data_IF_059117614727
#
_entry.id   IF_059117614727
#
_cell.length_a   1.000
_cell.length_b   1.000
_cell.length_c   1.000
_cell.angle_alpha   90.00
_cell.angle_beta   90.00
_cell.angle_gamma   90.00
#
_symmetry.space_group_name_H-M   'P 1'
#
loop_
_entity.id
_entity.type
_entity.pdbx_description
1 polymer ?
#
# COMPACT_ATOMS: atom_id res chain seq x y z
N UNK A 1 30.10 -31.48 -18.22
CA UNK A 1 28.93 -30.52 -18.66
C UNK A 1 27.42 -30.93 -18.16
N UNK A 2 27.89 -29.45 -16.69
CA UNK A 2 26.70 -30.22 -15.44
C UNK A 2 25.85 -29.06 -16.17
N UNK A 3 24.73 -29.49 -15.96
CA UNK A 3 23.22 -28.76 -16.62
C UNK A 3 23.07 -27.89 -15.33
N UNK A 4 23.02 -26.16 -15.43
CA UNK A 4 22.69 -25.24 -14.94
C UNK A 4 21.36 -25.77 -13.96
N UNK A 5 21.32 -25.28 -12.89
CA UNK A 5 19.36 -25.23 -12.27
C UNK A 5 18.64 -24.59 -13.06
N UNK A 6 17.27 -24.76 -13.98
CA UNK A 6 17.02 -23.69 -14.19
C UNK A 6 16.70 -22.35 -12.87
N UNK A 7 16.75 -21.62 -13.04
CA UNK A 7 16.14 -19.89 -12.38
C UNK A 7 14.99 -20.39 -11.87
N UNK A 8 14.42 -20.28 -10.69
CA UNK A 8 13.51 -20.61 -10.36
C UNK A 8 12.49 -19.22 -10.75
N UNK A 9 11.56 -19.38 -11.24
CA UNK A 9 10.75 -18.15 -11.98
C UNK A 9 10.54 -17.39 -10.65
N UNK A 10 10.68 -15.91 -10.64
CA UNK A 10 10.60 -15.13 -9.68
C UNK A 10 8.51 -15.45 -9.19
N UNK A 11 8.71 -15.76 -7.91
CA UNK A 11 7.37 -16.09 -7.57
C UNK A 11 6.38 -14.88 -8.15
N UNK A 12 5.19 -14.65 -9.22
CA UNK A 12 4.60 -13.54 -9.59
C UNK A 12 3.35 -13.71 -8.60
N UNK A 13 3.61 -12.93 -7.40
CA UNK A 13 2.72 -12.45 -6.67
C UNK A 13 2.13 -11.36 -7.10
N UNK A 14 0.66 -11.60 -7.97
CA UNK A 14 0.07 -10.56 -8.57
C UNK A 14 -1.16 -10.00 -7.94
N UNK A 15 -1.58 -10.53 -6.81
CA UNK A 15 -2.23 -10.30 -5.30
C UNK A 15 -2.03 -10.43 -4.25
N UNK A 16 -2.75 -9.55 -2.97
CA UNK A 16 -2.90 -10.39 -1.55
C UNK A 16 -3.27 -11.91 -1.36
N UNK A 17 -4.41 -12.01 -2.39
CA UNK A 17 -4.80 -13.69 -2.62
C UNK A 17 -2.98 -14.59 -2.53
N UNK A 18 -2.50 -14.18 -3.84
CA UNK A 18 -1.13 -15.25 -4.17
C UNK A 18 -0.61 -15.35 -2.33
N UNK A 19 -0.33 -13.94 -2.14
CA UNK A 19 0.53 -13.79 -0.99
C UNK A 19 0.06 -14.62 -0.16
N UNK A 20 -1.35 -14.94 0.59
CA UNK A 20 -2.20 -15.79 1.43
C UNK A 20 -1.81 -17.00 1.05
N UNK A 21 -1.83 -17.55 -0.46
CA UNK A 21 -1.32 -19.15 -0.80
C UNK A 21 -0.14 -19.70 -0.71
N UNK A 22 0.91 -18.65 -0.81
CA UNK A 22 2.13 -19.04 -0.51
C UNK A 22 2.90 -18.60 0.67
N UNK A 23 3.97 -19.02 0.91
CA UNK A 23 4.79 -19.19 1.72
C UNK A 23 6.32 -19.27 2.37
N UNK A 24 6.46 -18.63 0.61
CA UNK A 24 7.88 -18.24 0.37
C UNK A 24 8.61 -16.93 0.48
N UNK A 25 7.50 -16.03 0.39
CA UNK A 25 7.78 -14.77 0.14
C UNK A 25 6.98 -14.01 1.52
N UNK A 26 7.53 -14.19 2.73
CA UNK A 26 7.64 -13.34 3.76
C UNK A 26 6.75 -12.17 3.91
N UNK A 27 5.53 -11.84 4.65
CA UNK A 27 5.20 -10.55 4.56
C UNK A 27 4.59 -10.29 5.62
N UNK A 28 4.44 -8.74 5.86
CA UNK A 28 4.50 -8.17 7.67
C UNK A 28 3.96 -6.76 7.24
N UNK A 29 3.15 -6.17 7.90
CA UNK A 29 2.91 -4.58 8.89
C UNK A 29 3.61 -3.94 9.42
N UNK A 30 3.10 -2.43 9.45
CA UNK A 30 3.88 -1.59 10.63
C UNK A 30 3.08 -1.82 11.90
N UNK A 31 4.12 -2.16 12.90
CA UNK A 31 3.90 -3.16 14.41
C UNK A 31 2.90 -1.60 15.01
N UNK A 32 1.99 -1.70 15.45
CA UNK A 32 0.60 -0.93 16.06
C UNK A 32 0.10 -0.18 14.89
N UNK A 33 0.12 -0.39 13.86
CA UNK A 33 -0.56 0.62 12.83
C UNK A 33 -1.79 0.17 12.29
N UNK A 34 -2.72 0.85 12.08
CA UNK A 34 -3.76 0.80 11.23
C UNK A 34 -4.14 -0.53 10.18
N UNK A 35 -3.27 -0.80 9.63
CA UNK A 35 -2.83 -1.90 8.97
C UNK A 35 -2.68 -3.24 9.57
N UNK A 36 -2.36 -3.32 10.79
CA UNK A 36 -2.17 -3.91 11.32
C UNK A 36 -3.35 -4.51 11.95
N UNK A 37 -3.99 -3.65 12.74
CA UNK A 37 -5.41 -3.85 13.06
C UNK A 37 -6.78 -4.04 12.41
N UNK A 38 -6.37 -3.55 10.79
CA UNK A 38 -7.36 -4.05 9.77
C UNK A 38 -7.24 -5.62 9.37
N UNK A 39 -6.12 -5.89 9.77
CA UNK A 39 -5.71 -7.16 9.23
C UNK A 39 -6.36 -8.56 10.65
N UNK A 40 -6.02 -8.11 11.70
CA UNK A 40 -6.65 -8.71 13.29
C UNK A 40 -8.21 -8.38 13.12
N UNK A 41 -8.37 -7.97 13.00
CA UNK A 41 -10.00 -7.16 12.89
C UNK A 41 -11.03 -7.76 11.90
N UNK A 42 -10.56 -7.74 10.46
CA UNK A 42 -11.07 -8.41 9.29
C UNK A 42 -12.04 -9.93 9.44
N UNK A 43 -13.19 -9.72 8.76
CA UNK A 43 -14.23 -10.37 8.10
C UNK A 43 -13.85 -11.37 7.27
N UNK A 44 -12.71 -11.36 6.41
CA UNK A 44 -12.71 -11.49 4.97
C UNK A 44 -11.65 -13.11 5.22
N UNK A 45 -12.01 -14.39 5.12
CA UNK A 45 -11.14 -15.42 5.29
C UNK A 45 -10.09 -15.29 4.33
N UNK A 46 -9.75 -14.33 3.81
CA UNK A 46 -8.13 -14.38 3.13
C UNK A 46 -7.31 -13.46 4.31
N UNK A 47 -7.60 -12.66 4.31
CA UNK A 47 -7.23 -11.81 5.57
C UNK A 47 -7.05 -12.22 7.08
N UNK A 48 -7.97 -13.10 7.49
CA UNK A 48 -7.55 -13.83 8.70
C UNK A 48 -6.65 -15.19 8.31
N UNK A 49 -6.19 -15.58 7.60
CA UNK A 49 -5.47 -16.55 7.06
C UNK A 49 -3.90 -15.46 7.18
N UNK A 50 -3.78 -14.54 6.36
CA UNK A 50 -3.03 -13.71 6.43
C UNK A 50 -2.50 -13.89 8.15
N UNK A 51 -3.39 -13.05 8.99
CA UNK A 51 -3.65 -12.04 9.85
C UNK A 51 -2.88 -13.76 10.96
N UNK A 52 -3.32 -14.88 10.74
CA UNK A 52 -2.66 -15.90 11.85
C UNK A 52 -1.31 -16.65 10.97
N UNK A 53 -1.16 -15.98 9.87
CA UNK A 53 0.11 -16.21 9.29
C UNK A 53 1.26 -15.19 10.16
N UNK A 54 0.90 -13.69 10.19
CA UNK A 54 1.97 -12.94 10.81
C UNK A 54 1.98 -12.75 12.07
N UNK A 55 0.82 -13.58 12.74
CA UNK A 55 0.81 -13.29 14.19
C UNK A 55 1.75 -14.77 14.55
N UNK A 56 1.58 -15.79 14.25
CA UNK A 56 2.22 -16.88 14.83
C UNK A 56 3.99 -17.18 13.92
N UNK A 57 4.25 -16.42 12.99
CA UNK A 57 5.54 -15.93 12.60
C UNK A 57 6.76 -15.95 13.66
N UNK A 58 8.07 -16.26 13.80
CA UNK A 58 8.85 -16.76 14.23
C UNK A 58 10.09 -16.48 13.67
N UNK A 59 11.31 -15.21 13.13
CA UNK A 59 11.20 -13.91 14.34
C UNK A 59 9.79 -13.60 13.25
N UNK A 60 9.32 -12.18 14.46
CA UNK A 60 8.20 -11.51 13.64
C UNK A 60 8.42 -10.88 12.38
N UNK A 61 7.30 -10.93 11.44
CA UNK A 61 7.17 -10.04 10.53
C UNK A 61 6.82 -8.58 10.55
N UNK A 62 6.43 -8.09 11.47
CA UNK A 62 6.28 -6.65 11.92
C UNK A 62 7.23 -6.07 11.87
N UNK A 63 7.27 -4.72 11.35
CA UNK A 63 8.65 -4.13 11.92
C UNK A 63 7.82 -2.70 12.53
N UNK A 64 9.01 -1.68 13.71
CA UNK A 64 8.27 -0.88 14.14
C UNK A 64 8.46 0.38 13.16
N UNK A 65 8.93 0.68 12.38
CA UNK A 65 9.21 1.51 11.25
C UNK A 65 8.80 1.10 10.00
N UNK A 66 8.37 2.57 9.20
CA UNK A 66 8.11 2.72 7.90
C UNK A 66 9.54 2.04 6.97
N UNK A 67 10.66 2.65 7.31
CA UNK A 67 11.77 2.56 7.12
C UNK A 67 12.64 1.55 6.96
N UNK A 68 12.52 0.70 8.37
CA UNK A 68 12.86 -0.90 8.82
C UNK A 68 12.20 -2.19 7.77
N UNK A 69 10.74 -1.71 7.36
CA UNK A 69 9.63 -2.44 6.39
C UNK A 69 10.90 -1.95 4.68
N UNK A 70 10.62 -0.64 4.36
CA UNK A 70 11.30 -0.55 3.04
C UNK A 70 12.97 -1.51 3.26
N UNK A 71 13.48 -1.14 4.43
CA UNK A 71 15.02 -2.11 4.04
C UNK A 71 14.97 -3.31 3.74
N UNK A 72 13.66 -3.52 4.68
CA UNK A 72 13.43 -5.41 4.78
C UNK A 72 12.82 -6.01 3.41
N UNK A 73 11.99 -4.95 2.70
CA UNK A 73 11.90 -5.37 1.18
C UNK A 73 13.03 -4.88 0.02
N UNK A 74 13.92 -4.11 0.08
CA UNK A 74 14.97 -4.28 -0.40
C UNK A 74 15.83 -5.40 -0.26
N UNK A 75 16.32 -5.69 1.05
CA UNK A 75 16.97 -7.26 1.37
C UNK A 75 16.31 -8.45 0.71
N UNK A 76 15.06 -8.01 0.56
CA UNK A 76 14.47 -9.65 -0.69
C UNK A 76 13.34 -10.55 -0.18
N UNK A 77 12.80 -11.43 -0.81
CA UNK A 77 11.87 -12.42 0.42
C UNK A 77 10.51 -11.85 0.88
N UNK A 78 10.64 -10.39 1.31
CA UNK A 78 9.70 -9.97 2.44
C UNK A 78 9.24 -8.60 1.40
N UNK A 79 7.79 -8.74 1.49
CA UNK A 79 5.94 -8.25 1.20
C UNK A 79 6.13 -6.93 2.17
N UNK A 80 6.10 -6.11 1.97
CA UNK A 80 5.64 -4.76 3.48
C UNK A 80 4.15 -4.28 2.95
N UNK A 81 2.97 -4.70 3.45
CA UNK A 81 1.83 -4.40 3.58
C UNK A 81 1.87 -3.07 4.44
N UNK A 82 0.99 -1.96 3.29
CA UNK A 82 0.90 -0.64 3.64
C UNK A 82 0.54 0.30 3.41
N UNK A 83 -0.11 1.17 4.03
CA UNK A 83 -1.45 2.26 3.57
C UNK A 83 -1.05 2.78 2.22
N UNK A 84 -1.88 3.41 1.27
CA UNK A 84 -2.05 3.63 -0.23
C UNK A 84 -1.42 4.68 -0.28
N UNK A 85 -1.97 5.51 0.44
CA UNK A 85 -1.04 6.39 0.38
C UNK A 85 0.23 7.03 1.11
N UNK A 86 1.26 6.03 1.71
CA UNK A 86 2.65 5.85 2.25
C UNK A 86 2.71 5.17 1.53
N UNK A 87 2.17 4.17 0.61
CA UNK A 87 3.00 3.46 -0.03
C UNK A 87 3.22 4.46 -1.63
N UNK A 88 2.42 5.41 -2.22
CA UNK A 88 2.66 6.28 -3.03
C UNK A 88 3.54 7.35 -3.40
N UNK A 89 3.65 7.50 -1.21
CA UNK A 89 5.11 8.03 -1.44
C UNK A 89 6.47 7.85 -1.19
N UNK A 90 6.37 7.01 -0.96
CA UNK A 90 7.72 5.57 -1.14
C UNK A 90 8.02 4.97 -2.41
N UNK A 91 7.18 4.95 -3.19
CA UNK A 91 7.45 4.17 -4.50
C UNK A 91 7.99 5.38 -5.24
N UNK A 92 7.54 6.67 -4.90
CA UNK A 92 7.88 7.64 -5.59
C UNK A 92 9.27 8.02 -5.60
N UNK A 93 9.66 7.85 -4.29
CA UNK A 93 11.23 8.16 -3.81
C UNK A 93 12.34 7.23 -4.06
N UNK A 94 11.69 5.97 -4.20
CA UNK A 94 12.66 4.87 -3.99
C UNK A 94 12.20 3.45 -5.21
N UNK A 95 13.12 3.62 -6.35
CA UNK A 95 12.62 3.42 -7.97
C UNK A 95 13.01 1.97 -7.77
N UNK A 96 13.48 1.45 -6.80
CA UNK A 96 13.57 0.24 -6.48
C UNK A 96 12.41 -0.76 -5.54
N UNK A 97 11.52 -0.04 -5.61
CA UNK A 97 10.18 -0.63 -4.77
C UNK A 97 9.46 -1.01 -5.86
N UNK A 98 8.82 -1.46 -5.83
CA UNK A 98 7.16 -2.04 -6.94
C UNK A 98 6.19 -2.16 -5.97
N UNK A 99 4.96 -1.44 -6.46
CA UNK A 99 3.58 -1.60 -6.09
C UNK A 99 3.07 -2.96 -6.66
N UNK A 100 3.13 -4.02 -6.03
CA UNK A 100 2.19 -5.36 -5.91
C UNK A 100 0.60 -5.49 -5.95
N UNK A 101 -0.27 -5.99 -6.54
CA UNK A 101 -1.80 -5.67 -6.42
C UNK A 101 -2.64 -4.40 -5.91
N UNK A 102 -3.70 -4.38 -5.77
CA UNK A 102 -4.68 -3.75 -5.77
C UNK A 102 -4.56 -2.38 -4.23
N UNK A 103 -5.71 -1.86 -4.47
CA UNK A 103 -5.96 -1.65 -2.75
C UNK A 103 -7.04 -2.94 -2.12
N UNK A 104 -6.19 -3.21 -0.60
CA UNK A 104 -7.02 -4.18 -0.32
C UNK A 104 -8.03 -3.40 0.48
N UNK A 105 -7.87 -1.97 0.96
CA UNK A 105 -9.11 -1.21 1.44
C UNK A 105 -9.22 0.12 1.15
N UNK A 106 -10.19 0.79 1.46
CA UNK A 106 -10.11 2.32 0.70
C UNK A 106 -10.05 3.22 2.52
N UNK A 107 -8.84 3.66 3.04
CA UNK A 107 -8.60 4.21 4.06
C UNK A 107 -8.83 5.68 3.46
N UNK A 108 -9.37 6.63 4.38
CA UNK A 108 -9.17 8.24 4.51
C UNK A 108 -9.25 8.62 5.77
N UNK A 109 -8.33 9.62 5.43
CA UNK A 109 -7.63 10.68 6.48
C UNK A 109 -8.60 11.82 7.09
N UNK A 110 -9.17 11.70 8.52
CA UNK A 110 -9.88 12.75 8.74
C UNK A 110 -9.78 13.95 9.83
N UNK A 111 -9.92 14.87 9.99
CA UNK A 111 -9.18 15.41 11.33
C UNK A 111 -10.75 15.18 12.42
N UNK A 112 -9.58 14.14 13.78
CA UNK A 112 -10.91 14.17 14.30
C UNK A 112 -11.18 15.45 16.03
N UNK A 113 -12.17 15.35 16.22
CA UNK A 113 -12.47 16.54 17.13
C UNK A 113 -13.00 15.19 18.46
N UNK A 114 -12.62 15.89 19.92
CA UNK A 114 -13.78 15.30 20.92
C UNK A 114 -15.25 15.69 20.50
N UNK A 115 -15.47 14.40 21.21
CA UNK A 115 -16.96 13.99 21.08
C UNK A 115 -17.88 15.53 21.46
N UNK A 116 -18.85 16.19 21.27
CA UNK A 116 -19.11 17.38 21.07
C UNK A 116 -18.60 18.47 21.16
N UNK A 117 -17.52 18.72 20.20
CA UNK A 117 -17.12 19.44 20.14
C UNK A 117 -17.53 20.71 18.73
N UNK A 118 -17.64 22.02 19.35
CA UNK A 118 -18.15 23.02 18.47
C UNK A 118 -17.01 23.12 17.09
N UNK A 119 -16.36 22.32 17.11
CA UNK A 119 -15.68 23.20 16.16
C UNK A 119 -15.58 22.05 14.92
N UNK A 120 -16.56 20.67 15.39
CA UNK A 120 -16.73 19.70 14.03
C UNK A 120 -17.04 20.21 13.13
N UNK A 121 -17.91 20.69 13.06
CA UNK A 121 -19.21 21.53 11.87
C UNK A 121 -18.62 22.01 11.09
N UNK A 122 -17.84 23.45 11.68
CA UNK A 122 -16.94 24.21 11.36
C UNK A 122 -15.87 23.76 10.36
N UNK A 123 -14.91 22.66 11.31
CA UNK A 123 -14.22 22.07 10.43
C UNK A 123 -14.33 21.62 9.07
N UNK A 124 -15.58 20.71 8.69
CA UNK A 124 -16.13 19.94 7.74
C UNK A 124 -16.42 21.03 6.84
N UNK A 125 -17.28 22.01 7.15
CA UNK A 125 -17.12 22.97 6.51
C UNK A 125 -16.29 23.60 5.67
N UNK A 126 -15.19 24.08 6.26
CA UNK A 126 -14.02 24.86 5.87
C UNK A 126 -13.39 23.70 4.78
N UNK A 127 -13.04 22.46 5.47
CA UNK A 127 -12.94 20.83 4.10
C UNK A 127 -13.35 21.06 2.69
N UNK A 128 -15.15 21.20 2.70
CA UNK A 128 -15.99 21.40 1.89
C UNK A 128 -15.52 22.49 0.99
N UNK A 129 -15.37 23.26 1.49
CA UNK A 129 -14.75 24.73 1.03
C UNK A 129 -13.44 24.28 0.24
N UNK A 130 -12.34 23.89 0.73
CA UNK A 130 -11.21 23.73 0.28
C UNK A 130 -11.05 22.53 -0.33
N UNK A 131 -11.91 21.44 -0.85
CA UNK A 131 -12.39 20.72 -1.63
C UNK A 131 -12.85 20.96 -3.09
N UNK A 132 -14.06 22.17 -3.03
CA UNK A 132 -14.53 22.69 -3.97
C UNK A 132 -13.41 23.20 -4.28
N UNK A 133 -12.93 24.36 -3.87
CA UNK A 133 -11.96 25.36 -4.56
C UNK A 133 -10.70 24.73 -5.27
N UNK A 134 -10.71 22.75 -5.04
CA UNK A 134 -9.30 22.26 -5.57
C UNK A 134 -8.09 22.45 -4.56
N UNK A 135 -8.17 23.47 -3.83
CA UNK A 135 -6.65 23.62 -2.81
C UNK A 135 -5.88 21.90 -2.23
N UNK A 136 -6.96 21.27 -1.56
CA UNK A 136 -6.87 20.28 -1.18
C UNK A 136 -5.40 19.11 -2.30
N UNK A 137 -6.23 19.14 -3.51
CA UNK A 137 -5.35 18.98 -5.09
C UNK A 137 -4.38 19.29 -5.25
N UNK A 138 -4.19 21.02 -5.02
CA UNK A 138 -2.89 21.61 -5.24
C UNK A 138 -1.93 21.45 -4.01
N UNK A 139 -2.36 21.31 -2.97
CA UNK A 139 -1.53 20.71 -1.84
C UNK A 139 -1.02 19.49 -2.11
N UNK A 140 -1.94 18.20 -2.36
CA UNK A 140 -1.03 17.13 -3.22
C UNK A 140 -0.11 16.97 -4.02
N UNK A 141 -0.87 17.81 -5.07
CA UNK A 141 0.39 17.73 -6.07
C UNK A 141 1.74 18.67 -5.37
N UNK A 142 1.77 19.24 -5.00
CA UNK A 142 2.75 20.19 -4.18
C UNK A 142 3.65 19.14 -3.57
N UNK A 143 2.97 18.26 -2.36
CA UNK A 143 3.73 17.61 -1.27
C UNK A 143 4.00 16.57 -1.67
N UNK A 144 3.16 15.95 -2.56
CA UNK A 144 3.77 14.66 -3.24
C UNK A 144 4.33 14.22 -4.56
N UNK A 145 4.13 15.12 -6.09
CA UNK A 145 4.58 14.93 -7.27
C UNK A 145 5.86 15.73 -7.16
N UNK A 146 5.50 17.53 -6.69
CA UNK A 146 6.71 18.13 -6.98
C UNK A 146 7.68 18.08 -6.12
N UNK A 147 8.44 17.34 -5.56
CA UNK A 147 9.03 17.54 -4.65
C UNK A 147 10.48 17.65 -4.49
N UNK A 148 10.36 17.07 -6.36
CA UNK A 148 12.28 16.85 -6.58
C UNK A 148 13.10 15.36 -6.49
N UNK A 149 12.60 14.99 -5.30
CA UNK A 149 12.98 13.41 -5.33
C UNK A 149 12.09 12.47 -5.85
N UNK A 150 11.21 12.94 -6.86
CA UNK A 150 10.87 11.69 -7.57
C UNK A 150 11.66 11.01 -8.79
N UNK A 151 11.24 9.97 -8.47
CA UNK A 151 11.60 8.76 -9.53
C UNK A 151 11.15 9.18 -10.65
N UNK A 152 11.98 9.15 -11.62
CA UNK A 152 11.58 9.83 -13.22
C UNK A 152 11.76 8.25 -13.89
N UNK A 153 10.88 7.51 -13.29
CA UNK A 153 10.15 6.00 -14.20
C UNK A 153 10.22 6.69 -16.23
N UNK A 154 10.76 6.19 -16.32
CA UNK A 154 10.80 6.66 -17.94
C UNK A 154 9.60 5.71 -18.62
N UNK A 155 9.07 5.72 -18.99
CA UNK A 155 7.47 4.95 -19.68
C UNK A 155 7.66 3.65 -19.96
N UNK A 156 9.00 2.94 -19.79
CA UNK A 156 8.97 1.70 -20.66
C UNK A 156 8.66 0.30 -20.18
N UNK A 157 7.72 0.69 -19.03
CA UNK A 157 7.16 -0.47 -18.52
C UNK A 157 5.61 0.23 -17.99
N UNK A 158 5.38 1.06 -19.06
CA UNK A 158 3.55 0.47 -18.37
C UNK A 158 2.50 0.06 -19.31
N UNK A 159 3.12 -1.47 -19.91
CA UNK A 159 2.07 -2.39 -20.14
C UNK A 159 1.54 -3.12 -18.44
N UNK A 160 1.08 -2.76 -17.83
CA UNK A 160 0.65 -3.53 -16.57
C UNK A 160 -0.68 -2.27 -15.72
N UNK A 161 -0.66 -1.26 -16.44
CA UNK A 161 -1.78 -0.21 -15.71
C UNK A 161 -3.01 -1.35 -16.21
N UNK A 162 -3.83 -1.59 -15.16
CA UNK A 162 -4.50 -2.24 -15.37
C UNK A 162 -5.76 -1.86 -15.85
N UNK A 163 -6.33 -2.38 -16.96
CA UNK A 163 -7.66 -1.58 -18.08
C UNK A 163 -8.28 -1.07 -17.06
N UNK A 164 -8.62 0.16 -17.28
CA UNK A 164 -9.96 1.15 -16.75
C UNK A 164 -11.30 0.36 -17.82
N UNK A 165 -12.09 0.43 -16.52
CA UNK A 165 -13.26 -0.28 -16.88
C UNK A 165 -13.73 0.89 -17.93
N UNK A 166 -13.56 0.10 -19.19
CA UNK A 166 -14.60 0.83 -20.60
C UNK A 166 -16.01 0.57 -20.39
N UNK A 167 -16.98 1.29 -20.13
CA UNK A 167 -18.25 1.26 -20.29
C UNK A 167 -18.47 1.63 -22.11
N UNK A 168 -19.08 0.15 -22.72
CA UNK A 168 -19.35 0.52 -23.71
C UNK A 168 -19.72 -1.05 -24.38
N UNK A 169 -21.34 -1.16 -23.18
CA UNK A 169 -22.01 -1.69 -24.57
C UNK A 169 -23.44 -1.48 -23.80
N UNK A 170 -24.19 -0.82 -25.08
CA UNK A 170 -24.83 0.17 -24.93
C UNK A 170 -25.59 -0.16 -26.41
N UNK A 171 -26.73 -0.79 -27.01
CA UNK A 171 -26.98 -0.74 -28.43
C UNK A 171 -26.77 -2.09 -29.11
#
# INVERSE_FOLDING_TARGET
MFPFPPSLPPVATESAEDLAEQSEIEYGTLEGGSTMAFFRDSKIETYQKMWRYMESKRPSVFVPTIEEGVKRVLEGNYAFLMESTMLDYTIQRNCNLTQVGGLLNSNSYGIATPIGSPWRDKISLAILELQEKGIIQMLYSKWWKNTGDVCNRDEKNKDSKANALGVENIG
#
